data_IF_550488920338
#
_entry.id   IF_550488920338
#
_cell.length_a   1.000
_cell.length_b   1.000
_cell.length_c   1.000
_cell.angle_alpha   90.00
_cell.angle_beta   90.00
_cell.angle_gamma   90.00
#
_symmetry.space_group_name_H-M   'P 1'
#
loop_
_entity.id
_entity.type
_entity.pdbx_description
1 polymer ?
#
# COMPACT_ATOMS: atom_id res chain seq x y z
N UNK A 1 -9.28 2.37 -6.16
CA UNK A 1 -8.38 2.06 -7.88
C UNK A 1 -7.55 1.73 -6.57
N UNK A 2 -6.37 1.08 -7.26
CA UNK A 2 -5.31 0.48 -6.77
C UNK A 2 -3.58 0.66 -7.25
N UNK A 3 -3.00 1.29 -6.45
CA UNK A 3 -1.89 2.33 -6.70
C UNK A 3 -0.48 1.68 -7.42
N UNK A 4 -0.72 -0.02 -6.90
CA UNK A 4 0.41 -0.77 -7.90
C UNK A 4 -0.22 -0.70 -9.48
N UNK A 5 -1.60 -0.89 -9.42
CA UNK A 5 -1.97 -1.29 -11.06
C UNK A 5 -1.95 0.11 -12.05
N UNK A 6 -1.99 1.00 -11.05
CA UNK A 6 -1.75 2.31 -11.56
C UNK A 6 -0.49 3.08 -12.56
N UNK A 7 0.26 2.70 -11.44
CA UNK A 7 1.48 3.03 -11.44
C UNK A 7 2.24 1.87 -13.16
N UNK A 8 2.13 0.50 -12.79
CA UNK A 8 2.08 -0.68 -13.65
C UNK A 8 2.14 0.05 -15.04
N UNK A 9 0.54 0.16 -15.10
CA UNK A 9 -0.43 0.63 -16.43
C UNK A 9 0.77 2.21 -16.83
N UNK A 10 0.60 2.97 -16.22
CA UNK A 10 1.67 4.19 -16.22
C UNK A 10 2.72 4.08 -17.47
N UNK A 11 3.78 3.22 -16.71
CA UNK A 11 4.92 2.51 -17.51
C UNK A 11 4.33 1.33 -18.18
N UNK A 12 3.33 1.32 -18.56
CA UNK A 12 3.05 0.41 -20.02
C UNK A 12 4.08 -1.06 -19.97
N UNK A 13 4.00 -1.64 -18.86
CA UNK A 13 4.63 -2.94 -18.42
C UNK A 13 3.13 -3.98 -18.70
N UNK A 14 3.75 -5.61 -18.48
CA UNK A 14 2.94 -6.21 -18.08
C UNK A 14 3.03 -6.84 -16.55
N UNK A 15 2.04 -7.34 -15.82
CA UNK A 15 2.49 -8.00 -14.55
C UNK A 15 3.57 -8.93 -14.70
N UNK A 16 4.12 -9.69 -15.52
CA UNK A 16 4.76 -10.29 -15.49
C UNK A 16 6.36 -9.74 -15.51
N UNK A 17 6.74 -8.95 -16.53
CA UNK A 17 7.71 -8.15 -16.49
C UNK A 17 8.11 -6.89 -15.36
N UNK A 18 6.99 -6.72 -14.32
CA UNK A 18 6.98 -6.00 -13.50
C UNK A 18 7.71 -6.85 -12.45
N UNK A 19 7.08 -8.28 -12.04
CA UNK A 19 7.19 -9.32 -11.16
C UNK A 19 9.03 -10.06 -11.36
N UNK A 20 9.40 -9.87 -12.99
CA UNK A 20 10.51 -9.96 -13.35
C UNK A 20 11.95 -8.94 -12.80
N UNK A 21 11.18 -7.79 -13.20
CA UNK A 21 12.13 -6.27 -12.86
C UNK A 21 12.48 -6.23 -10.99
N UNK A 22 11.18 -6.80 -10.55
CA UNK A 22 10.93 -6.27 -8.94
C UNK A 22 11.67 -8.00 -7.77
N UNK A 23 11.75 -8.65 -8.69
CA UNK A 23 12.10 -10.27 -8.16
C UNK A 23 11.41 -11.46 -7.93
N UNK A 24 9.77 -10.91 -7.86
CA UNK A 24 8.41 -11.20 -7.43
C UNK A 24 8.39 -12.16 -8.20
N UNK A 25 7.12 -13.44 -7.16
CA UNK A 25 6.12 -14.17 -8.89
C UNK A 25 4.88 -13.34 -9.43
N UNK A 26 4.17 -13.68 -10.42
CA UNK A 26 3.80 -12.59 -11.15
C UNK A 26 2.20 -12.57 -10.74
N UNK A 27 2.19 -14.04 -9.83
CA UNK A 27 0.90 -14.21 -9.12
C UNK A 27 0.66 -13.60 -7.86
N UNK A 28 1.92 -13.17 -7.42
CA UNK A 28 2.41 -11.95 -6.10
C UNK A 28 1.81 -10.77 -6.61
N UNK A 29 2.30 -10.25 -7.60
CA UNK A 29 1.63 -9.04 -8.19
C UNK A 29 0.43 -8.51 -8.81
N UNK A 30 -0.25 -9.92 -8.99
CA UNK A 30 -1.46 -9.91 -9.36
C UNK A 30 -1.79 -9.96 -8.02
N UNK A 31 -1.99 -10.52 -7.17
CA UNK A 31 -2.82 -10.51 -6.00
C UNK A 31 -2.90 -9.48 -4.93
N UNK A 32 -1.92 -8.72 -5.25
CA UNK A 32 -1.42 -7.33 -5.00
C UNK A 32 -2.51 -6.07 -5.18
N UNK A 33 -2.13 -6.45 -6.81
CA UNK A 33 -4.10 -5.57 -7.84
C UNK A 33 -4.64 -5.35 -7.31
N UNK A 34 -5.46 -6.52 -7.32
CA UNK A 34 -6.46 -6.93 -6.60
C UNK A 34 -6.86 -7.16 -5.11
N UNK A 35 -6.02 -6.76 -4.17
CA UNK A 35 -5.96 -6.47 -3.30
C UNK A 35 -6.30 -8.11 -2.10
N UNK A 36 -6.18 -8.88 -2.92
CA UNK A 36 -6.54 -10.46 -1.90
C UNK A 36 -4.93 -10.17 -1.11
N UNK A 37 -3.91 -9.40 -1.20
CA UNK A 37 -3.12 -9.52 -0.27
C UNK A 37 -2.57 -8.37 -0.09
N UNK A 38 -2.10 -8.03 1.34
CA UNK A 38 -1.16 -6.61 1.61
C UNK A 38 -0.35 -6.71 1.16
N UNK A 39 0.36 -5.49 0.60
CA UNK A 39 1.63 -5.52 0.36
C UNK A 39 2.35 -5.71 1.31
N UNK A 40 4.10 -5.66 1.44
CA UNK A 40 4.75 -6.26 2.63
C UNK A 40 5.55 -5.46 1.93
N UNK A 41 6.36 -5.03 3.57
CA UNK A 41 7.61 -3.63 3.90
C UNK A 41 8.45 -3.91 2.23
N UNK A 42 9.18 -4.89 2.56
CA UNK A 42 10.21 -5.20 1.37
C UNK A 42 9.49 -5.53 0.03
N UNK A 43 8.56 -5.43 -0.33
CA UNK A 43 8.05 -5.46 -1.72
C UNK A 43 7.58 -4.30 -1.92
N UNK A 44 7.15 -3.40 -1.37
CA UNK A 44 6.69 -2.20 -0.94
C UNK A 44 8.34 -1.10 -1.52
N UNK A 45 9.57 -1.49 -0.62
CA UNK A 45 10.50 -0.88 -1.10
C UNK A 45 11.20 -1.35 -2.29
N UNK A 46 11.02 -2.59 -2.81
CA UNK A 46 11.68 -2.92 -4.34
C UNK A 46 10.82 -2.59 -5.00
N UNK A 47 9.28 -2.12 -5.07
CA UNK A 47 8.24 -1.67 -5.67
C UNK A 47 8.91 -0.25 -5.84
N UNK A 48 9.16 0.70 -4.84
CA UNK A 48 9.31 2.14 -5.18
C UNK A 48 10.97 2.27 -5.30
N UNK A 49 11.76 1.88 -5.54
CA UNK A 49 12.91 1.76 -6.23
C UNK A 49 12.35 1.57 -7.53
N UNK A 50 12.00 0.65 -8.21
CA UNK A 50 11.79 0.11 -9.54
C UNK A 50 10.51 1.55 -10.21
N UNK A 51 9.94 2.06 -9.71
CA UNK A 51 8.93 3.45 -10.15
C UNK A 51 9.63 4.50 -9.70
N UNK A 52 10.94 4.61 -8.96
CA UNK A 52 11.05 5.78 -8.70
C UNK A 52 10.52 6.67 -7.81
N UNK A 53 9.57 6.30 -6.57
CA UNK A 53 8.48 6.37 -5.74
C UNK A 53 8.83 6.67 -4.32
N UNK A 54 8.12 7.17 -3.35
CA UNK A 54 8.08 6.83 -1.63
C UNK A 54 7.48 5.66 -1.43
N UNK A 55 7.97 4.59 -0.80
CA UNK A 55 7.26 3.49 -0.96
C UNK A 55 6.14 3.08 0.33
N UNK A 56 5.84 4.64 0.93
CA UNK A 56 4.63 4.37 1.68
C UNK A 56 3.81 5.12 1.34
N UNK A 57 3.24 5.20 -0.19
CA UNK A 57 2.42 5.49 -1.15
C UNK A 57 1.12 4.06 -1.44
N UNK A 58 2.06 3.23 -0.86
CA UNK A 58 1.04 1.64 -0.87
C UNK A 58 0.80 1.47 0.10
N UNK A 59 0.59 1.88 1.01
CA UNK A 59 -0.09 2.41 2.21
C UNK A 59 -0.81 3.40 2.83
N UNK A 60 -1.14 4.66 1.98
CA UNK A 60 -1.98 5.62 2.40
C UNK A 60 -3.21 5.59 2.91
N UNK A 61 -3.82 5.08 1.97
CA UNK A 61 -5.30 4.57 2.07
C UNK A 61 -5.69 4.16 3.78
N UNK A 62 -4.83 3.25 3.84
CA UNK A 62 -5.12 2.44 5.42
C UNK A 62 -4.06 3.82 6.71
N UNK A 63 -3.66 4.03 5.90
CA UNK A 63 -2.69 5.15 7.24
C UNK A 63 -4.08 6.00 7.32
N UNK A 64 -4.48 6.78 6.43
CA UNK A 64 -5.88 7.35 6.87
C UNK A 64 -6.59 6.71 7.97
N UNK A 65 -7.22 5.79 7.82
CA UNK A 65 -7.85 5.01 8.21
C UNK A 65 -8.01 4.38 9.53
N UNK A 66 -6.30 4.36 9.87
CA UNK A 66 -5.80 4.43 11.31
C UNK A 66 -5.56 5.69 12.12
N UNK A 67 -5.70 6.38 11.58
CA UNK A 67 -5.50 7.76 12.49
C UNK A 67 -6.96 8.51 12.82
N UNK A 68 -8.19 7.87 11.74
CA UNK A 68 -9.17 8.73 11.87
C UNK A 68 -9.81 7.54 12.74
N UNK A 69 -9.08 6.32 13.34
CA UNK A 69 -9.90 5.75 14.45
C UNK A 69 -9.22 5.98 15.41
N UNK A 70 -7.85 6.18 15.52
CA UNK A 70 -6.98 6.27 16.71
C UNK A 70 -7.33 8.09 16.95
N UNK A 71 -7.87 9.39 16.34
CA UNK A 71 -8.77 10.31 17.01
C UNK A 71 -10.23 10.19 17.59
N UNK A 72 -10.65 9.54 16.98
CA UNK A 72 -12.00 9.46 17.87
C UNK A 72 -11.70 8.27 19.36
N UNK A 73 -11.00 7.55 19.29
CA UNK A 73 -10.37 6.84 20.62
C UNK A 73 -9.85 7.86 21.67
N UNK A 74 -9.09 8.38 21.09
CA UNK A 74 -8.39 9.50 21.64
C UNK A 74 -9.53 10.61 22.14
N UNK A 75 -10.56 11.02 21.72
CA UNK A 75 -11.40 12.05 22.32
C UNK A 75 -12.33 11.55 22.65
N UNK A 76 -12.69 10.00 22.85
CA UNK A 76 -13.55 9.37 23.91
C UNK A 76 -12.74 9.43 24.98
N UNK A 77 -11.57 9.18 24.75
CA UNK A 77 -11.03 8.79 26.84
C UNK A 77 -10.80 9.69 27.34
N UNK A 78 -10.74 11.19 27.15
CA UNK A 78 -10.76 12.27 27.77
C UNK A 78 -11.96 12.84 28.51
N UNK A 79 -12.98 12.58 27.60
CA UNK A 79 -14.29 12.97 28.24
C UNK A 79 -14.78 12.07 29.28
N UNK A 80 -13.96 10.97 29.80
CA UNK A 80 -14.22 10.37 30.99
C UNK A 80 -13.55 10.32 32.03
N UNK A 81 -12.61 11.20 31.92
CA UNK A 81 -11.82 12.38 32.94
C UNK A 81 -12.38 13.45 33.89
N UNK A 82 -13.28 13.77 33.17
CA UNK A 82 -13.99 15.19 33.93
C UNK A 82 -15.35 15.29 34.86
N UNK A 83 -15.61 14.04 34.78
CA UNK A 83 -16.64 13.77 35.78
C UNK A 83 -16.51 12.96 37.26
#
# INVERSE_FOLDING_TARGET
MNTLKSLRKKHNITQEQLADAVGLATTTISSYEIGHRNITIPAAIALAKYFNVNWTIFFDDKVREMYDLNEKDNQASDQTRLA
#
